data_IF_358192883544
#
_entry.id   IF_358192883544
#
_cell.length_a   1.000
_cell.length_b   1.000
_cell.length_c   1.000
_cell.angle_alpha   90.00
_cell.angle_beta   90.00
_cell.angle_gamma   90.00
#
_symmetry.space_group_name_H-M   'P 1'
#
loop_
_entity.id
_entity.type
_entity.pdbx_description
1 polymer ?
#
# COMPACT_ATOMS: atom_id res chain seq x y z
N UNK A 1 -2.97 -47.18 -7.21
CA UNK A 1 -2.38 -46.84 -7.74
C UNK A 1 -2.55 -45.69 -7.38
N UNK A 2 -2.04 -45.03 -6.68
CA UNK A 2 -2.57 -43.69 -5.64
C UNK A 2 -1.88 -42.70 -7.21
N UNK A 3 -2.73 -41.61 -7.54
CA UNK A 3 -2.30 -40.50 -8.02
C UNK A 3 -2.01 -39.71 -7.46
N UNK A 4 -0.08 -39.17 -7.44
CA UNK A 4 -0.36 -38.17 -6.77
C UNK A 4 -0.40 -36.73 -7.25
N UNK A 5 -0.60 -36.12 -6.90
CA UNK A 5 -1.83 -34.74 -7.19
C UNK A 5 -0.49 -33.94 -8.07
N UNK A 6 -0.38 -33.91 -9.32
CA UNK A 6 0.59 -32.92 -10.06
C UNK A 6 0.73 -31.60 -8.89
N UNK A 7 2.06 -31.62 -8.74
CA UNK A 7 2.91 -29.94 -7.92
C UNK A 7 3.14 -29.34 -9.59
N UNK A 8 2.08 -29.02 -9.84
CA UNK A 8 2.38 -27.82 -10.56
C UNK A 8 2.67 -26.91 -9.87
N UNK A 9 3.87 -26.30 -10.00
CA UNK A 9 4.49 -25.06 -9.47
C UNK A 9 3.32 -23.63 -9.44
N UNK A 10 2.87 -23.43 -8.09
CA UNK A 10 1.83 -22.52 -8.26
C UNK A 10 2.40 -20.88 -8.26
N UNK A 11 1.78 -20.17 -9.13
CA UNK A 11 2.80 -19.04 -9.67
C UNK A 11 2.88 -18.23 -8.12
N UNK A 12 3.47 -17.85 -7.62
CA UNK A 12 4.34 -17.12 -6.26
C UNK A 12 3.13 -16.30 -6.08
N UNK A 13 2.37 -15.54 -4.95
CA UNK A 13 0.96 -14.90 -5.14
C UNK A 13 1.73 -13.65 -3.93
N UNK A 14 1.69 -12.76 -4.12
CA UNK A 14 2.56 -11.55 -2.87
C UNK A 14 1.02 -10.83 -2.57
N UNK A 15 1.34 -10.56 -1.33
CA UNK A 15 0.13 -9.20 -0.62
C UNK A 15 0.99 -8.66 0.55
N UNK A 16 0.83 -7.49 0.17
CA UNK A 16 1.02 -6.19 1.29
C UNK A 16 0.14 -5.85 2.38
N UNK A 17 0.16 -6.44 4.01
CA UNK A 17 -0.81 -5.82 4.68
C UNK A 17 -0.19 -4.02 4.79
N UNK A 18 -0.81 -3.06 4.71
CA UNK A 18 -0.81 -1.67 4.86
C UNK A 18 -2.15 -0.97 5.83
N UNK A 19 -1.30 -0.56 6.58
CA UNK A 19 -2.37 0.54 7.49
C UNK A 19 -3.36 1.80 6.71
N UNK A 20 -3.94 1.13 5.92
CA UNK A 20 -5.12 2.28 4.95
C UNK A 20 -6.28 1.64 4.83
N UNK A 21 -7.15 2.58 5.21
CA UNK A 21 -8.52 2.49 5.80
C UNK A 21 -9.27 2.20 4.04
N UNK A 22 -10.12 1.77 3.41
CA UNK A 22 -10.94 1.66 2.05
C UNK A 22 -10.81 2.72 1.82
N UNK A 23 -11.55 3.98 2.12
CA UNK A 23 -11.35 5.39 1.67
C UNK A 23 -9.99 5.86 0.60
N UNK A 24 -9.19 5.63 1.53
CA UNK A 24 -7.75 5.62 0.99
C UNK A 24 -7.42 4.72 -0.16
N UNK A 25 -7.66 4.00 -0.56
CA UNK A 25 -7.31 3.34 -1.03
C UNK A 25 -7.16 3.65 -3.02
N UNK A 26 -8.32 4.62 -2.80
CA UNK A 26 -8.21 5.23 -4.66
C UNK A 26 -6.99 6.50 -4.67
N UNK A 27 -6.48 7.11 -3.26
CA UNK A 27 -5.34 7.43 -3.36
C UNK A 27 -3.99 7.18 -3.66
N UNK A 28 -3.70 5.90 -3.10
CA UNK A 28 -2.89 4.81 -3.58
C UNK A 28 -2.88 4.06 -4.73
N UNK A 29 -3.86 4.08 -5.57
CA UNK A 29 -3.92 3.69 -6.68
C UNK A 29 -3.44 4.74 -7.87
N UNK A 30 -3.73 5.74 -7.40
CA UNK A 30 -3.69 7.34 -8.04
C UNK A 30 -1.96 7.66 -7.89
N UNK A 31 -1.66 7.27 -6.99
CA UNK A 31 -0.14 7.88 -6.47
C UNK A 31 1.19 6.84 -6.98
N UNK A 32 0.62 5.62 -6.68
CA UNK A 32 0.97 4.27 -7.53
C UNK A 32 1.37 4.14 -9.23
N UNK A 33 0.00 5.03 -9.26
CA UNK A 33 -0.10 5.00 -11.43
C UNK A 33 0.04 3.56 -11.45
N UNK A 34 -0.98 2.81 -10.84
CA UNK A 34 -1.07 1.19 -10.73
C UNK A 34 -2.42 1.09 -10.26
N UNK A 35 -2.47 -0.18 -11.00
CA UNK A 35 -4.02 -0.56 -10.70
C UNK A 35 -3.73 -1.35 -9.45
N UNK A 36 -4.85 -1.86 -8.81
CA UNK A 36 -4.77 -2.90 -8.00
C UNK A 36 -5.76 -3.46 -7.03
N UNK A 37 -5.81 -4.64 -6.58
CA UNK A 37 -7.02 -5.09 -5.79
C UNK A 37 -6.93 -5.27 -4.18
N UNK A 38 -7.26 -4.98 -3.75
CA UNK A 38 -7.41 -4.45 -2.10
C UNK A 38 -8.46 -5.38 -1.32
N UNK A 39 -8.38 -6.12 0.05
CA UNK A 39 -9.30 -6.57 0.83
C UNK A 39 -9.26 -5.57 2.50
N UNK A 40 -9.69 -4.57 2.43
CA UNK A 40 -10.02 -3.81 3.70
C UNK A 40 -10.74 -4.48 5.09
N UNK A 41 -10.42 -4.79 5.95
CA UNK A 41 -10.44 -5.09 7.26
C UNK A 41 -10.34 -4.80 9.04
N UNK A 42 -10.57 -4.35 9.52
CA UNK A 42 -9.87 -3.88 10.67
C UNK A 42 -9.32 -2.46 10.56
N UNK A 43 -9.18 -1.55 9.71
CA UNK A 43 -8.20 -0.73 9.62
C UNK A 43 -7.06 -1.22 8.52
N UNK A 44 -7.04 -2.04 8.46
CA UNK A 44 -6.27 -2.67 7.27
C UNK A 44 -6.50 -2.79 6.00
N UNK A 45 -5.86 -2.82 5.27
CA UNK A 45 -5.47 -3.05 3.67
C UNK A 45 -4.75 -4.32 3.43
N UNK A 46 -4.92 -5.06 3.32
CA UNK A 46 -4.69 -5.89 1.96
C UNK A 46 -4.33 -6.17 0.69
N UNK A 47 -3.47 -5.71 0.18
CA UNK A 47 -2.94 -5.41 -1.19
C UNK A 47 -2.02 -6.00 -1.81
N UNK A 48 -2.58 -6.74 -2.99
CA UNK A 48 -2.10 -7.80 -3.67
C UNK A 48 -1.41 -7.12 -4.52
N UNK A 49 0.02 -7.41 -4.98
CA UNK A 49 0.87 -7.29 -5.73
C UNK A 49 1.13 -7.92 -7.07
N UNK A 50 0.63 -7.20 -7.91
CA UNK A 50 0.67 -7.46 -9.21
C UNK A 50 2.22 -6.59 -10.17
N UNK A 51 2.19 -7.68 -11.37
CA UNK A 51 3.57 -7.35 -11.32
C UNK A 51 3.98 -5.61 -11.58
N UNK A 52 5.39 -5.17 -11.75
CA UNK A 52 5.54 -3.58 -10.99
C UNK A 52 5.21 -3.23 -10.22
N UNK A 53 4.29 -3.52 -9.26
CA UNK A 53 4.08 -2.62 -7.50
C UNK A 53 5.25 -3.28 -7.08
N UNK A 54 6.11 -2.25 -6.06
CA UNK A 54 6.91 -2.84 -5.76
C UNK A 54 6.58 -2.55 -4.20
N UNK A 55 6.95 -3.80 -2.83
CA UNK A 55 5.90 -4.05 -1.68
C UNK A 55 6.32 -2.98 -1.12
N UNK A 56 7.44 -2.54 -1.27
CA UNK A 56 8.17 -1.27 -0.11
C UNK A 56 7.29 -0.23 -0.73
N UNK A 57 7.65 0.33 -2.43
CA UNK A 57 6.57 1.55 -2.23
C UNK A 57 5.15 1.59 -1.93
N UNK A 58 4.65 0.41 -2.05
CA UNK A 58 2.91 0.73 -1.45
C UNK A 58 3.40 0.52 0.22
N UNK A 59 4.49 -0.28 0.78
CA UNK A 59 4.13 -0.08 1.98
C UNK A 59 4.34 1.56 2.58
N UNK A 60 5.42 2.25 2.19
CA UNK A 60 5.43 3.91 2.09
C UNK A 60 4.51 4.94 1.53
N UNK A 61 4.02 4.62 0.84
CA UNK A 61 2.62 6.22 0.10
C UNK A 61 1.24 5.46 1.06
N UNK A 62 1.12 4.01 1.56
CA UNK A 62 0.28 3.47 2.24
C UNK A 62 -0.02 4.59 3.68
N UNK A 63 1.07 4.21 4.47
CA UNK A 63 1.24 5.27 5.60
C UNK A 63 2.71 4.55 6.28
N UNK A 64 3.23 5.91 5.97
CA UNK A 64 4.58 6.02 6.16
C UNK A 64 4.95 6.00 8.02
N UNK A 65 4.34 6.36 8.62
CA UNK A 65 4.44 5.76 10.14
C UNK A 65 4.09 5.15 10.41
N UNK A 66 3.93 3.95 9.75
CA UNK A 66 3.40 2.42 10.27
C UNK A 66 4.17 1.37 9.65
N UNK A 67 3.62 0.41 10.67
CA UNK A 67 4.33 -0.72 10.01
C UNK A 67 3.62 -1.52 9.15
N UNK A 68 4.39 -2.12 8.14
CA UNK A 68 3.65 -2.61 6.99
C UNK A 68 4.04 -4.39 6.88
N UNK A 69 3.49 -5.05 6.15
CA UNK A 69 3.85 -6.76 6.50
C UNK A 69 3.85 -7.26 4.81
N UNK A 70 4.74 -7.88 4.40
CA UNK A 70 4.58 -8.25 3.29
C UNK A 70 5.28 -9.66 3.51
N UNK A 71 3.45 -10.27 2.57
CA UNK A 71 3.61 -11.82 2.83
C UNK A 71 3.75 -12.53 0.97
N UNK A 72 4.19 -13.68 1.02
CA UNK A 72 4.78 -13.85 -0.62
C UNK A 72 4.83 -15.55 -0.21
N UNK A 73 3.84 -16.61 -0.97
CA UNK A 73 3.90 -17.83 -1.15
C UNK A 73 3.74 -18.52 -2.29
N UNK A 74 4.24 -19.81 -2.59
CA UNK A 74 4.57 -20.23 -3.97
C UNK A 74 3.40 -22.00 -3.40
N UNK A 75 3.43 -22.24 -2.34
CA UNK A 75 2.43 -23.01 -1.57
C UNK A 75 3.95 -23.96 -1.14
N UNK A 76 4.95 -24.12 -1.72
CA UNK A 76 6.26 -24.99 -0.78
C UNK A 76 6.68 -24.03 0.11
N UNK A 77 7.19 -22.90 -0.82
CA UNK A 77 8.23 -21.78 -0.08
C UNK A 77 6.86 -20.71 0.47
N UNK A 78 7.24 -19.83 1.46
CA UNK A 78 6.60 -19.06 2.16
C UNK A 78 7.35 -17.82 2.57
N UNK A 79 6.99 -16.27 2.63
CA UNK A 79 8.11 -15.62 3.38
C UNK A 79 6.88 -14.87 3.93
N UNK A 80 7.53 -14.02 5.18
CA UNK A 80 6.94 -13.37 5.99
C UNK A 80 7.69 -11.96 6.08
N UNK A 81 7.67 -10.67 5.50
CA UNK A 81 8.42 -9.46 6.12
C UNK A 81 7.52 -8.50 6.32
N UNK A 82 9.03 -8.10 7.81
CA UNK A 82 7.89 -6.52 8.53
C UNK A 82 8.75 -5.43 8.22
N UNK A 83 7.96 -4.56 7.62
CA UNK A 83 8.70 -3.13 7.37
C UNK A 83 8.58 -1.87 8.09
N UNK A 84 9.73 -1.82 8.81
CA UNK A 84 9.34 -0.75 9.66
C UNK A 84 8.83 0.87 8.78
N UNK A 85 8.00 1.10 9.79
CA UNK A 85 7.68 2.67 9.37
C UNK A 85 8.70 3.41 8.90
N UNK A 86 8.50 4.11 8.05
CA UNK A 86 10.30 4.85 6.78
C UNK A 86 10.81 5.91 8.35
N UNK A 87 10.24 6.48 8.86
CA UNK A 87 10.18 7.78 10.30
C UNK A 87 11.16 7.10 11.04
N UNK A 88 11.13 6.02 11.12
CA UNK A 88 12.51 5.13 11.91
C UNK A 88 13.69 5.24 11.04
N UNK A 89 13.40 5.40 9.92
CA UNK A 89 14.72 5.09 8.86
C UNK A 89 15.56 6.49 9.40
N UNK A 90 16.95 5.94 9.10
CA UNK A 90 17.99 7.33 9.52
C UNK A 90 17.85 8.04 7.93
N UNK A 91 17.66 9.49 7.77
CA UNK A 91 17.97 10.35 7.18
C UNK A 91 19.01 10.82 6.52
N UNK A 92 20.12 10.26 6.88
CA UNK A 92 21.39 10.65 6.90
C UNK A 92 22.11 9.32 6.03
N UNK A 93 21.56 8.63 5.60
CA UNK A 93 21.71 7.70 4.98
C UNK A 93 20.39 7.08 3.57
N UNK A 94 21.15 6.00 2.70
CA UNK A 94 20.38 6.25 1.16
C UNK A 94 19.38 5.20 1.88
N UNK A 95 17.99 5.71 1.39
CA UNK A 95 16.82 4.45 2.11
C UNK A 95 16.82 3.10 1.25
N UNK A 96 17.11 2.95 0.38
CA UNK A 96 17.25 2.06 -0.64
C UNK A 96 18.41 0.98 -0.32
N UNK A 97 19.36 0.77 0.56
CA UNK A 97 20.14 0.41 1.13
C UNK A 97 19.59 0.25 2.62
N UNK A 98 18.96 1.02 3.59
CA UNK A 98 18.41 0.34 4.62
C UNK A 98 17.16 0.27 4.59
N UNK A 99 16.79 -0.09 3.69
CA UNK A 99 15.20 -0.94 3.58
C UNK A 99 16.03 -2.45 2.63
N UNK A 100 16.77 -2.58 2.11
CA UNK A 100 17.62 -4.15 1.83
C UNK A 100 18.13 -5.03 3.59
N UNK A 101 18.65 -3.79 3.73
CA UNK A 101 19.50 -4.15 5.09
C UNK A 101 18.12 -4.83 5.54
N UNK A 102 17.11 -4.33 6.11
CA UNK A 102 16.06 -4.33 6.75
C UNK A 102 15.25 -5.52 6.10
N UNK A 103 14.94 -5.46 5.24
CA UNK A 103 14.51 -6.86 4.25
C UNK A 103 14.76 -8.44 5.10
N UNK A 104 16.42 -8.14 4.90
CA UNK A 104 16.72 -9.23 5.31
C UNK A 104 16.55 -9.51 6.87
N UNK A 105 17.02 -8.62 7.62
CA UNK A 105 17.12 -8.77 9.13
C UNK A 105 15.83 -9.17 9.68
N UNK A 106 14.29 -8.55 8.87
CA UNK A 106 12.97 -8.78 9.27
C UNK A 106 11.90 -9.76 8.39
N UNK A 107 12.94 -10.53 8.04
CA UNK A 107 12.27 -11.36 6.95
C UNK A 107 12.33 -13.13 7.47
N UNK A 108 11.27 -13.58 7.66
CA UNK A 108 10.86 -15.29 8.05
C UNK A 108 10.64 -15.87 6.85
N UNK A 109 11.84 -17.03 6.46
CA UNK A 109 11.31 -17.56 4.88
C UNK A 109 11.43 -19.25 5.72
N UNK A 110 10.11 -20.05 5.14
CA UNK A 110 9.97 -21.47 5.22
C UNK A 110 10.22 -21.88 3.79
N UNK A 111 10.71 -22.89 3.43
CA UNK A 111 10.96 -23.85 2.51
C UNK A 111 11.78 -25.04 2.36
N UNK A 112 12.35 -25.39 1.65
CA UNK A 112 12.78 -27.10 1.62
C UNK A 112 13.98 -26.65 1.01
N UNK A 113 14.27 -25.54 1.37
CA UNK A 113 16.12 -25.28 1.27
C UNK A 113 16.94 -24.78 2.57
N UNK A 114 15.71 -24.13 3.86
CA UNK A 114 16.27 -23.92 4.81
C UNK A 114 14.97 -23.11 6.05
N UNK A 115 14.73 -22.81 6.85
CA UNK A 115 13.95 -21.86 8.17
C UNK A 115 14.83 -20.78 8.52
N UNK A 116 14.92 -19.47 7.93
CA UNK A 116 15.43 -18.91 8.54
C UNK A 116 14.97 -18.04 10.14
N UNK A 117 15.91 -18.33 11.07
CA UNK A 117 15.23 -17.82 12.74
C UNK A 117 15.89 -16.31 12.53
N UNK A 118 17.18 -15.80 11.95
CA UNK A 118 17.70 -14.97 12.48
C UNK A 118 16.77 -13.81 12.87
N UNK A 119 15.90 -13.26 11.63
CA UNK A 119 15.09 -12.04 11.81
C UNK A 119 13.92 -12.10 12.96
N UNK A 120 13.56 -13.25 13.80
CA UNK A 120 12.82 -13.35 14.84
C UNK A 120 13.58 -12.43 16.29
N UNK A 121 14.63 -12.02 16.25
CA UNK A 121 14.93 -10.59 17.20
C UNK A 121 14.52 -9.48 16.40
N UNK A 122 14.47 -9.07 15.37
CA UNK A 122 14.60 -7.64 14.72
C UNK A 122 12.51 -7.32 14.66
N UNK A 123 12.05 -8.46 14.62
CA UNK A 123 10.83 -8.23 14.45
C UNK A 123 9.63 -8.15 15.81
N UNK A 124 10.37 -9.31 16.93
CA UNK A 124 10.08 -9.53 18.26
C UNK A 124 10.16 -7.24 18.82
N UNK A 125 11.37 -7.14 18.28
CA UNK A 125 11.85 -5.54 18.38
C UNK A 125 10.85 -4.38 18.07
N UNK A 126 10.65 -5.22 16.75
CA UNK A 126 9.39 -3.55 15.85
C UNK A 126 8.32 -4.13 15.71
N UNK A 127 7.51 -5.00 16.49
CA UNK A 127 6.13 -5.80 17.12
C UNK A 127 6.32 -5.40 18.64
N UNK A 128 6.94 -4.97 19.19
CA UNK A 128 6.88 -5.27 20.78
C UNK A 128 6.53 -6.41 21.15
N UNK A 129 7.02 -7.09 21.12
CA UNK A 129 5.92 -8.83 21.03
C UNK A 129 6.37 -9.08 22.40
N UNK A 130 5.63 -9.56 23.89
CA UNK A 130 5.90 -10.13 24.97
C UNK A 130 6.67 -11.11 24.99
N UNK A 131 7.06 -11.72 26.04
CA UNK A 131 7.92 -13.15 25.93
C UNK A 131 6.82 -14.17 25.63
N UNK A 132 6.00 -14.72 25.81
CA UNK A 132 4.92 -15.55 25.60
C UNK A 132 4.94 -15.23 24.00
N UNK A 133 4.75 -14.18 23.24
CA UNK A 133 4.50 -14.79 21.87
C UNK A 133 5.51 -14.53 21.02
N UNK A 134 7.49 -13.74 21.75
CA UNK A 134 8.30 -13.97 21.67
C UNK A 134 8.84 -15.73 21.02
N UNK A 135 8.34 -16.28 21.87
CA UNK A 135 8.47 -17.79 22.28
C UNK A 135 7.70 -18.97 21.40
N UNK A 136 6.49 -18.18 21.33
CA UNK A 136 5.42 -18.48 19.59
C UNK A 136 5.93 -18.27 18.16
N UNK A 137 6.95 -17.17 18.47
CA UNK A 137 7.57 -16.65 17.03
C UNK A 137 8.59 -17.74 16.61
N UNK A 138 9.47 -17.56 17.56
CA UNK A 138 10.66 -18.88 17.75
C UNK A 138 9.70 -20.19 16.99
N UNK A 139 9.31 -20.61 17.45
CA UNK A 139 8.48 -22.00 17.44
C UNK A 139 8.19 -22.08 15.85
N UNK A 140 7.77 -20.93 15.47
CA UNK A 140 6.89 -20.99 14.55
C UNK A 140 7.84 -20.35 13.06
N UNK A 141 9.20 -19.77 13.44
CA UNK A 141 10.25 -19.72 12.79
C UNK A 141 11.53 -21.27 12.60
N UNK A 142 11.21 -22.25 13.35
CA UNK A 142 12.06 -23.75 13.17
C UNK A 142 11.05 -24.50 12.62
N UNK A 143 9.71 -24.28 12.91
CA UNK A 143 8.74 -25.27 12.22
C UNK A 143 8.71 -25.21 10.90
N UNK A 144 8.70 -26.85 10.00
CA UNK A 144 8.74 -26.66 8.87
C UNK A 144 7.04 -26.30 8.39
N UNK A 145 8.04 -25.89 6.66
CA UNK A 145 7.03 -25.44 5.92
C UNK A 145 4.91 -25.67 6.53
N UNK A 146 4.13 -25.04 6.25
CA UNK A 146 2.95 -25.55 6.36
C UNK A 146 1.53 -24.54 5.89
N UNK A 147 0.62 -25.02 5.40
CA UNK A 147 -0.30 -23.39 4.61
C UNK A 147 -0.66 -23.18 5.80
N UNK A 148 -0.76 -23.29 7.09
CA UNK A 148 -1.23 -22.32 8.65
C UNK A 148 0.07 -21.56 9.35
N UNK A 149 1.08 -21.62 8.47
CA UNK A 149 1.90 -21.14 9.41
C UNK A 149 2.01 -19.58 8.89
N UNK A 150 1.36 -18.95 7.68
CA UNK A 150 0.96 -17.42 7.13
C UNK A 150 0.17 -16.87 8.42
N UNK A 151 -1.13 -17.61 8.18
CA UNK A 151 -1.98 -17.26 9.36
C UNK A 151 -2.12 -17.43 10.65
N UNK A 152 -1.24 -18.57 11.39
CA UNK A 152 -0.61 -18.11 12.46
C UNK A 152 0.22 -17.01 12.69
N UNK A 153 1.42 -16.72 12.37
CA UNK A 153 2.21 -15.61 12.72
C UNK A 153 1.63 -14.28 12.36
N UNK A 154 0.41 -14.18 11.46
CA UNK A 154 -0.43 -12.69 11.36
C UNK A 154 -1.21 -12.96 12.56
N UNK A 155 -1.89 -14.03 13.30
CA UNK A 155 -2.91 -13.90 14.10
C UNK A 155 -1.75 -13.32 15.28
N UNK A 156 -0.65 -14.08 15.99
CA UNK A 156 0.18 -13.80 16.42
C UNK A 156 0.29 -12.40 16.82
N UNK A 157 0.75 -11.56 15.15
CA UNK A 157 1.28 -10.32 15.24
C UNK A 157 -0.40 -9.37 15.66
N UNK A 158 -1.68 -10.24 15.48
CA UNK A 158 -2.34 -9.13 15.84
C UNK A 158 -2.65 -8.51 14.29
N UNK A 159 -2.81 -9.38 13.14
CA UNK A 159 -2.89 -8.84 11.86
C UNK A 159 -4.18 -9.24 11.23
N UNK A 160 -4.30 -8.82 10.26
CA UNK A 160 -5.43 -9.45 9.57
C UNK A 160 -4.99 -10.97 8.58
N UNK A 161 -5.75 -11.80 8.73
CA UNK A 161 -5.34 -13.62 8.39
C UNK A 161 -5.69 -13.66 7.29
N UNK A 162 -6.88 -12.72 6.10
CA UNK A 162 -7.18 -12.73 4.85
C UNK A 162 -6.15 -12.56 4.26
N UNK A 163 -4.70 -11.99 4.30
CA UNK A 163 -3.92 -12.00 2.99
C UNK A 163 -3.35 -13.17 2.76
N UNK A 164 -3.12 -14.19 4.34
CA UNK A 164 -2.21 -15.38 4.04
C UNK A 164 -3.23 -16.31 3.64
N UNK A 165 -4.41 -16.43 4.00
CA UNK A 165 -5.28 -16.91 3.07
C UNK A 165 -5.68 -16.99 1.68
N UNK A 166 -5.55 -15.78 1.24
CA UNK A 166 -5.37 -15.51 -0.65
C UNK A 166 -4.02 -15.87 -1.18
N UNK A 167 -3.38 -15.52 0.06
CA UNK A 167 -1.99 -15.62 -0.72
C UNK A 167 -1.56 -17.61 -0.90
N UNK A 168 -2.01 -17.87 0.32
CA UNK A 168 -1.95 -19.83 0.47
C UNK A 168 -3.22 -20.31 -0.92
N UNK A 169 -3.58 -19.44 -1.39
CA UNK A 169 -5.09 -19.81 -2.34
C UNK A 169 -5.68 -20.49 -1.74
N UNK A 170 -6.08 -20.06 -0.19
CA UNK A 170 -7.32 -20.95 0.40
C UNK A 170 -8.62 -20.27 0.21
N UNK A 171 -8.45 -18.95 0.13
CA UNK A 171 -9.29 -18.24 -0.61
C UNK A 171 -9.20 -17.44 -2.21
N UNK A 172 -10.40 -17.47 -2.71
CA UNK A 172 -10.18 -16.94 -3.92
C UNK A 172 -10.57 -15.25 -4.03
N UNK A 173 -10.38 -14.73 -4.75
CA UNK A 173 -10.87 -13.36 -4.64
C UNK A 173 -12.62 -12.86 -4.20
N UNK A 174 -13.04 -13.86 -5.14
CA UNK A 174 -14.02 -13.35 -5.34
C UNK A 174 -15.19 -13.79 -4.09
N UNK A 175 -14.68 -14.47 -3.54
CA UNK A 175 -15.20 -15.20 -2.05
C UNK A 175 -15.01 -14.11 -0.93
N UNK A 176 -14.21 -13.57 -1.20
CA UNK A 176 -14.20 -12.46 -0.07
C UNK A 176 -14.68 -10.97 0.11
N UNK A 177 -15.42 -10.95 1.31
CA UNK A 177 -15.92 -9.91 1.49
C UNK A 177 -15.10 -8.87 1.86
N UNK A 178 -15.97 -7.58 1.19
CA UNK A 178 -15.05 -6.22 1.14
C UNK A 178 -13.66 -5.80 0.24
N UNK A 179 -13.58 -7.39 -0.89
CA UNK A 179 -12.66 -6.47 -2.00
C UNK A 179 -13.03 -5.29 -3.04
N UNK A 180 -12.00 -5.23 -3.36
CA UNK A 180 -12.30 -3.63 -4.17
C UNK A 180 -11.06 -3.64 -4.92
N UNK A 181 -11.46 -3.54 -6.49
CA UNK A 181 -10.65 -3.34 -7.65
C UNK A 181 -10.41 -1.95 -7.81
N UNK A 182 -8.84 -1.43 -7.66
CA UNK A 182 -8.97 0.32 -7.69
C UNK A 182 -7.86 0.89 -9.13
N UNK A 183 -8.68 1.52 -9.88
CA UNK A 183 -7.84 1.95 -10.98
C UNK A 183 -6.90 3.35 -10.77
N UNK A 184 -5.84 3.37 -11.46
CA UNK A 184 -5.03 4.60 -11.05
C UNK A 184 -6.17 6.18 -11.48
N UNK A 185 -6.22 7.30 -11.02
CA UNK A 185 -6.97 8.09 -11.17
C UNK A 185 -6.44 9.33 -10.79
N UNK A 186 -6.30 10.35 -11.81
CA UNK A 186 -5.56 11.80 -10.72
C UNK A 186 -5.81 11.84 -9.71
N UNK A 187 -4.79 12.19 -9.05
CA UNK A 187 -4.98 12.43 -7.48
C UNK A 187 -5.63 13.43 -6.94
N UNK A 188 -6.26 14.70 -7.86
CA UNK A 188 -7.30 15.56 -6.79
C UNK A 188 -9.00 14.55 -6.79
N UNK A 189 -8.83 13.75 -8.03
CA UNK A 189 -10.49 12.88 -8.09
C UNK A 189 -10.29 11.80 -7.17
N UNK A 190 -9.17 11.03 -7.05
CA UNK A 190 -9.24 9.66 -5.95
C UNK A 190 -8.82 10.69 -4.32
N UNK A 191 -8.78 11.88 -4.24
CA UNK A 191 -9.12 12.56 -2.84
C UNK A 191 -10.11 13.25 -2.63
N UNK A 192 -11.13 12.84 -4.04
CA UNK A 192 -12.62 13.56 -3.35
C UNK A 192 -13.45 12.44 -3.38
N UNK A 193 -13.17 11.15 -3.91
CA UNK A 193 -13.82 9.55 -3.95
C UNK A 193 -13.41 9.12 -2.57
N UNK A 194 -12.45 9.70 -1.65
CA UNK A 194 -11.95 9.52 -0.46
C UNK A 194 -12.77 10.27 0.29
N UNK A 195 -12.92 11.49 0.21
CA UNK A 195 -13.60 12.53 0.87
C UNK A 195 -14.91 12.55 1.58
N UNK A 196 -15.83 11.95 1.00
CA UNK A 196 -17.08 11.35 0.91
C UNK A 196 -17.16 10.49 1.81
N UNK A 197 -16.00 9.68 2.34
CA UNK A 197 -16.46 8.96 3.08
C UNK A 197 -15.37 9.33 4.86
N UNK A 198 -15.87 9.45 5.70
CA UNK A 198 -15.22 9.93 7.11
C UNK A 198 -14.39 8.49 7.73
N UNK A 199 -13.14 9.37 7.43
CA UNK A 199 -11.60 8.50 7.59
C UNK A 199 -11.80 7.59 9.18
N UNK A 200 -11.79 6.20 9.51
CA UNK A 200 -11.88 5.93 10.79
C UNK A 200 -10.44 5.85 11.59
N UNK A 201 -9.23 6.00 10.71
CA UNK A 201 -7.79 6.31 11.15
C UNK A 201 -7.54 7.18 11.56
N UNK A 202 -5.92 7.13 12.52
CA UNK A 202 -5.68 8.69 13.24
C UNK A 202 -4.31 8.65 12.15
N UNK A 203 -4.11 8.05 10.78
CA UNK A 203 -2.12 8.32 10.21
C UNK A 203 -2.32 9.53 9.70
N UNK A 204 -1.53 9.74 8.83
CA UNK A 204 -1.33 10.88 8.47
C UNK A 204 -2.07 11.57 7.34
N UNK A 205 -2.65 10.53 6.64
CA UNK A 205 -3.43 10.64 5.59
C UNK A 205 -4.82 10.78 6.16
N UNK A 206 -5.06 10.29 7.17
CA UNK A 206 -6.63 10.76 7.98
C UNK A 206 -6.86 12.15 8.57
N UNK A 207 -5.37 12.82 8.75
CA UNK A 207 -5.27 14.41 8.92
C UNK A 207 -5.17 14.83 8.05
N UNK A 208 -4.15 14.72 6.96
CA UNK A 208 -4.57 15.56 5.47
C UNK A 208 -6.50 15.10 4.92
N UNK A 209 -6.72 14.16 5.24
CA UNK A 209 -8.20 14.32 4.30
C UNK A 209 -9.18 15.13 5.52
N UNK A 210 -9.01 14.82 6.03
CA UNK A 210 -9.71 15.46 7.54
C UNK A 210 -9.59 16.98 7.94
N UNK A 211 -8.29 17.55 7.29
CA UNK A 211 -7.82 18.90 6.92
C UNK A 211 -8.30 19.57 5.80
N UNK A 212 -8.85 18.38 4.69
CA UNK A 212 -9.23 19.10 3.76
C UNK A 212 -10.91 19.03 4.06
N UNK A 213 -11.78 18.05 4.47
CA UNK A 213 -13.02 18.42 4.75
C UNK A 213 -13.44 19.08 6.09
N UNK A 214 -12.53 19.87 6.35
CA UNK A 214 -12.63 21.01 7.36
C UNK A 214 -11.84 22.36 6.78
N UNK A 215 -11.33 22.43 6.35
CA UNK A 215 -11.09 23.61 4.84
C UNK A 215 -10.88 23.66 3.62
N UNK A 216 -11.90 23.27 2.63
CA UNK A 216 -12.26 23.10 1.39
C UNK A 216 -11.14 23.77 0.43
N UNK A 217 -10.79 24.96 0.89
CA UNK A 217 -10.07 26.05 0.07
C UNK A 217 -9.15 25.64 0.04
N UNK A 218 -7.82 24.54 0.32
CA UNK A 218 -7.16 24.21 0.24
C UNK A 218 -6.78 23.59 -1.42
N UNK A 219 -7.96 23.06 -2.08
CA UNK A 219 -8.16 22.73 -3.32
C UNK A 219 -8.09 23.41 -4.32
N UNK A 220 -8.56 24.55 -4.01
CA UNK A 220 -8.27 25.69 -4.48
C UNK A 220 -6.90 26.89 -4.69
N UNK A 221 -6.21 26.11 -3.57
CA UNK A 221 -4.64 26.77 -3.50
C UNK A 221 -4.40 25.97 -4.40
N UNK A 222 -4.26 24.83 -4.35
CA UNK A 222 -3.30 23.40 -5.06
C UNK A 222 -3.85 23.79 -6.53
N UNK A 223 -5.34 23.81 -6.86
CA UNK A 223 -5.62 23.91 -8.39
C UNK A 223 -4.60 25.12 -8.90
N UNK A 224 -5.08 25.80 -8.11
CA UNK A 224 -4.26 27.38 -8.13
C UNK A 224 -3.03 26.97 -8.64
N UNK A 225 -1.94 26.39 -8.20
CA UNK A 225 -0.69 26.08 -8.35
C UNK A 225 -0.63 25.33 -9.42
N UNK A 226 -1.33 23.89 -9.81
CA UNK A 226 -1.31 23.27 -11.04
C UNK A 226 -1.67 24.38 -12.42
N UNK A 227 -2.41 24.99 -12.15
CA UNK A 227 -3.04 26.07 -13.10
C UNK A 227 -1.88 26.93 -13.67
N UNK A 228 -1.08 27.70 -12.76
CA UNK A 228 -0.24 28.16 -12.70
C UNK A 228 1.36 27.61 -13.73
N UNK A 229 1.46 26.56 -13.14
CA UNK A 229 2.62 25.93 -13.68
C UNK A 229 2.46 25.38 -15.11
N UNK A 230 0.33 24.51 -15.27
CA UNK A 230 0.58 24.30 -16.89
C UNK A 230 0.14 25.60 -17.63
N UNK A 231 -0.31 26.64 -16.96
CA UNK A 231 -0.24 27.87 -18.19
C UNK A 231 1.04 28.23 -18.53
N UNK A 232 2.10 27.67 -17.60
CA UNK A 232 3.28 28.56 -17.91
C UNK A 232 4.38 27.16 -18.82
N UNK A 233 3.68 26.23 -18.47
CA UNK A 233 4.01 24.57 -20.09
C UNK A 233 3.78 25.43 -21.06
N UNK A 234 2.34 25.50 -21.11
CA UNK A 234 1.64 26.22 -22.48
C UNK A 234 2.24 27.33 -23.14
N UNK A 235 2.93 28.40 -21.76
CA UNK A 235 3.29 29.03 -22.54
C UNK A 235 4.67 28.95 -23.31
N UNK A 236 5.28 27.86 -22.97
CA UNK A 236 6.21 27.11 -23.16
C UNK A 236 6.24 26.54 -24.72
N UNK A 237 5.34 25.77 -24.62
CA UNK A 237 5.07 25.11 -25.53
C UNK A 237 4.62 25.69 -27.16
N UNK A 238 4.38 27.07 -26.70
CA UNK A 238 3.58 28.07 -27.56
C UNK A 238 4.99 28.86 -28.45
N UNK A 239 5.89 28.75 -27.56
CA UNK A 239 7.07 29.24 -28.34
C UNK A 239 7.86 28.57 -29.28
N UNK A 240 7.25 27.10 -29.54
CA UNK A 240 7.56 26.40 -30.44
C UNK A 240 9.13 25.48 -29.96
N UNK A 241 9.46 24.17 -30.54
CA UNK A 241 11.01 23.40 -30.33
C UNK A 241 10.97 21.99 -30.62
N UNK A 242 11.73 21.03 -30.10
CA UNK A 242 11.83 19.90 -30.26
C UNK A 242 11.00 19.06 -29.44
N UNK A 243 10.47 19.96 -27.89
CA UNK A 243 9.52 19.74 -26.93
C UNK A 243 8.28 20.01 -26.63
N UNK A 244 8.00 20.66 -28.20
CA UNK A 244 6.99 21.79 -27.61
C UNK A 244 5.09 20.47 -27.70
N UNK A 245 5.33 19.34 -27.98
CA UNK A 245 4.68 18.40 -28.25
C UNK A 245 3.80 17.74 -26.32
N UNK A 246 5.36 17.40 -26.36
CA UNK A 246 5.48 17.29 -24.51
C UNK A 246 4.75 18.10 -23.69
N UNK A 247 5.50 19.22 -23.66
CA UNK A 247 5.30 20.06 -22.61
C UNK A 247 3.55 21.01 -23.19
N UNK A 248 2.88 20.78 -24.13
CA UNK A 248 1.66 20.86 -24.46
C UNK A 248 0.88 19.89 -24.07
N UNK A 249 1.46 18.31 -23.55
CA UNK A 249 0.48 17.61 -23.54
C UNK A 249 0.42 17.28 -21.63
N UNK A 250 1.64 17.58 -20.98
CA UNK A 250 1.80 17.91 -19.86
C UNK A 250 1.11 19.05 -19.10
N UNK A 251 1.16 20.46 -20.01
CA UNK A 251 0.87 21.22 -19.26
C UNK A 251 -1.35 21.05 -19.73
N UNK A 252 -1.56 20.24 -20.58
CA UNK A 252 -3.31 19.81 -20.77
C UNK A 252 -3.40 19.30 -19.55
N UNK A 253 -2.90 18.23 -19.17
CA UNK A 253 -3.27 17.37 -17.57
C UNK A 253 -3.22 18.36 -17.21
N UNK A 254 -2.11 18.91 -16.26
CA UNK A 254 -2.16 20.07 -15.62
C UNK A 254 -3.23 20.99 -15.07
N UNK A 255 -3.52 21.30 -16.52
CA UNK A 255 -4.80 22.53 -16.84
C UNK A 255 -6.56 21.42 -16.53
N UNK A 256 -6.31 20.29 -16.84
CA UNK A 256 -7.23 19.83 -16.37
C UNK A 256 -7.46 19.25 -15.04
N UNK A 257 -6.78 18.62 -14.50
CA UNK A 257 -6.63 18.35 -13.21
C UNK A 257 -6.98 19.18 -12.53
N UNK A 258 -6.20 21.05 -12.71
CA UNK A 258 -7.04 21.91 -11.35
C UNK A 258 -8.48 22.39 -11.87
N UNK A 259 -8.74 22.16 -13.16
CA UNK A 259 -10.44 22.46 -13.72
C UNK A 259 -11.29 21.47 -12.88
N UNK A 260 -10.65 20.38 -12.43
CA UNK A 260 -11.09 19.39 -11.87
C UNK A 260 -11.21 20.01 -10.47
N UNK A 261 -10.71 19.97 -10.17
CA UNK A 261 -10.27 20.53 -8.01
C UNK A 261 -11.01 22.09 -7.69
N UNK A 262 -11.35 22.44 -8.89
CA UNK A 262 -12.12 23.81 -9.09
C UNK A 262 -13.39 23.36 -8.93
N UNK A 263 -13.73 22.48 -9.64
CA UNK A 263 -15.21 22.04 -9.52
C UNK A 263 -15.54 21.46 -8.31
N UNK A 264 -14.73 20.30 -8.43
CA UNK A 264 -15.09 19.92 -6.36
C UNK A 264 -14.83 20.77 -5.32
N UNK A 265 -14.17 22.07 -5.73
CA UNK A 265 -13.99 22.69 -4.58
C UNK A 265 -15.98 23.54 -3.89
N UNK A 266 -16.15 24.07 -6.16
CA UNK A 266 -17.52 24.76 -5.53
C UNK A 266 -18.83 23.56 -5.42
N UNK A 267 -18.44 22.72 -5.79
CA UNK A 267 -19.71 21.30 -5.42
C UNK A 267 -19.57 21.13 -3.78
N UNK A 268 -18.27 21.09 -2.84
CA UNK A 268 -18.30 20.93 -1.60
C UNK A 268 -18.79 22.59 -1.13
N UNK A 269 -18.37 23.82 -1.46
CA UNK A 269 -18.86 24.76 -0.90
C UNK A 269 -20.49 24.83 -1.42
N UNK A 270 -21.14 24.82 -2.20
CA UNK A 270 -22.43 24.78 -2.41
C UNK A 270 -23.06 23.26 -1.44
N UNK A 271 -22.63 22.70 -0.97
CA UNK A 271 -23.31 21.50 -0.10
C UNK A 271 -23.06 22.20 1.59
N UNK A 272 -22.07 23.29 1.80
CA UNK A 272 -22.19 23.62 2.98
C UNK A 272 -22.94 24.71 3.54
N UNK A 273 -23.89 25.15 1.83
CA UNK A 273 -24.28 26.45 2.37
C UNK A 273 -26.07 25.77 2.33
N UNK A 274 -26.37 24.75 1.96
CA UNK A 274 -28.05 24.10 2.32
C UNK A 274 -27.93 23.37 3.76
#
# INVERSE_FOLDING_TARGET
>A
MTEQPDTASREERTAVLVHVDAPQLPFLAGALQRPFTAVTRDGWSAVLVTDGIDPVALAAAGDPESLAVVLSSDGESRNLRVCPPLSALDDQREWGAQLDELAEATALRWGPAETDAAAVASIVSLCDLDPAATARLENYARTPSSPLLLESVLQLLGLPVIAAKIVEGQRELEDVEGVSHHEPRGLGLSLFDSASVEPSGSGLLSRVQRAYVRRPGILLALGGAELAVGAGLAGLAARGGRGCRVLGSVSALMLSDAAVQAALYAAVRARKTR
#
